data_IF_163364732971
#
_entry.id   IF_163364732971
#
_cell.length_a   1.000
_cell.length_b   1.000
_cell.length_c   1.000
_cell.angle_alpha   90.00
_cell.angle_beta   90.00
_cell.angle_gamma   90.00
#
_symmetry.space_group_name_H-M   'P 1'
#
loop_
_entity.id
_entity.type
_entity.pdbx_description
1 polymer ?
#
# COMPACT_ATOMS: atom_id res chain seq x y z
N UNK A 1 25.01 -5.31 -5.82
CA UNK A 1 23.61 -6.05 -5.92
C UNK A 1 21.87 -5.28 -5.98
N UNK A 2 21.73 -5.59 -6.46
CA UNK A 2 20.18 -4.31 -7.03
C UNK A 2 19.62 -3.63 -5.82
N UNK A 3 19.73 -2.63 -5.27
CA UNK A 3 18.70 -1.62 -4.41
C UNK A 3 16.97 -1.87 -4.39
N UNK A 4 16.91 -2.67 -5.69
CA UNK A 4 15.51 -2.39 -6.32
C UNK A 4 14.89 -3.69 -5.63
N UNK A 5 14.82 -4.72 -4.33
CA UNK A 5 14.38 -5.56 -3.76
C UNK A 5 14.15 -4.70 -2.59
N UNK A 6 12.98 -4.04 -2.59
CA UNK A 6 12.84 -3.64 -1.23
C UNK A 6 11.82 -4.61 -1.21
N UNK A 7 11.94 -5.43 -0.50
CA UNK A 7 10.95 -6.30 -0.14
C UNK A 7 9.54 -5.76 0.60
N UNK A 8 8.30 -6.20 -0.06
CA UNK A 8 7.20 -5.19 1.00
C UNK A 8 6.58 -6.38 0.66
N UNK A 9 6.46 -7.30 1.80
CA UNK A 9 6.07 -7.96 2.51
C UNK A 9 4.75 -7.61 3.07
N UNK A 10 3.39 -8.05 3.35
CA UNK A 10 2.47 -7.20 4.04
C UNK A 10 3.06 -6.53 5.04
N UNK A 11 2.89 -5.13 4.91
CA UNK A 11 3.81 -4.73 6.11
C UNK A 11 3.41 -4.84 7.68
N UNK A 12 1.82 -4.62 7.53
CA UNK A 12 1.05 -5.04 8.62
C UNK A 12 -0.36 -5.72 8.33
N UNK A 13 -0.48 -6.19 9.66
CA UNK A 13 -2.00 -6.88 10.16
C UNK A 13 -3.38 -6.33 9.19
N UNK A 14 -3.09 -5.24 9.52
CA UNK A 14 -3.94 -4.53 8.24
C UNK A 14 -3.94 -4.51 6.55
N UNK A 15 -2.39 -4.38 6.31
CA UNK A 15 -2.23 -5.01 4.83
C UNK A 15 -3.00 -6.94 4.42
N UNK A 16 -2.62 -7.93 5.59
CA UNK A 16 -2.95 -9.13 5.72
C UNK A 16 -4.38 -8.99 5.06
N UNK A 17 -5.20 -8.43 5.86
CA UNK A 17 -6.61 -8.32 5.98
C UNK A 17 -7.11 -7.70 4.94
N UNK A 18 -6.66 -7.31 4.33
CA UNK A 18 -7.15 -6.48 2.70
C UNK A 18 -6.59 -7.69 1.88
N UNK A 19 -6.23 -8.45 1.73
CA UNK A 19 -5.40 -9.20 0.67
C UNK A 19 -6.93 -10.12 -0.15
N UNK A 20 -7.82 -10.44 0.48
CA UNK A 20 -9.06 -10.81 -0.02
C UNK A 20 -9.62 -10.15 -1.06
N UNK A 21 -9.46 -9.00 -0.65
CA UNK A 21 -10.56 -7.67 -1.58
C UNK A 21 -9.22 -7.17 -2.54
N UNK A 22 -8.27 -7.64 -2.57
CA UNK A 22 -7.15 -6.96 -3.24
C UNK A 22 -7.38 -6.69 -4.89
N UNK A 23 -6.85 -6.26 -5.08
CA UNK A 23 -7.16 -6.02 -6.78
C UNK A 23 -5.87 -5.58 -7.79
N UNK A 24 -5.81 -6.38 -8.61
CA UNK A 24 -4.57 -5.79 -9.64
C UNK A 24 -5.28 -4.00 -10.09
N UNK A 25 -3.71 -3.40 -10.45
CA UNK A 25 -3.80 -1.80 -10.48
C UNK A 25 -5.24 -1.89 -12.15
N UNK A 26 -4.81 -2.71 -12.57
CA UNK A 26 -6.23 -2.64 -14.07
C UNK A 26 -7.40 -2.74 -13.44
N UNK A 27 -8.15 -3.25 -12.64
CA UNK A 27 -9.32 -4.07 -12.10
C UNK A 27 -9.74 -3.27 -10.93
N UNK A 28 -8.87 -1.73 -10.94
CA UNK A 28 -9.09 -0.85 -9.82
C UNK A 28 -9.62 0.06 -10.04
N UNK A 29 -10.88 0.34 -9.55
CA UNK A 29 -12.28 1.26 -9.66
C UNK A 29 -11.49 2.72 -9.13
N UNK A 30 -12.18 4.19 -9.75
CA UNK A 30 -11.80 5.19 -9.31
C UNK A 30 -12.51 5.31 -7.67
N UNK A 31 -11.73 5.69 -6.54
CA UNK A 31 -11.87 5.88 -5.56
C UNK A 31 -11.41 4.69 -4.90
N UNK A 32 -10.67 3.84 -5.50
CA UNK A 32 -9.98 3.00 -5.06
C UNK A 32 -8.27 3.00 -4.20
N UNK A 33 -8.26 2.64 -2.91
CA UNK A 33 -6.85 3.08 -2.87
C UNK A 33 -5.66 1.98 -3.99
N UNK A 34 -4.75 2.70 -3.78
CA UNK A 34 -3.81 2.37 -4.79
C UNK A 34 -2.68 2.02 -4.30
N UNK A 35 -2.88 1.48 -2.83
CA UNK A 35 -1.37 1.04 -1.64
C UNK A 35 -1.03 -0.12 -2.16
N UNK A 36 0.03 -0.84 -2.38
CA UNK A 36 0.56 -1.95 -2.94
C UNK A 36 0.55 -2.70 -1.18
N UNK A 37 0.16 -4.09 -0.90
CA UNK A 37 -0.11 -4.59 0.12
C UNK A 37 0.62 -6.11 0.22
N UNK A 38 1.27 -6.08 -1.52
CA UNK A 38 1.98 -7.90 -1.35
C UNK A 38 3.49 -7.14 -1.18
N UNK A 39 4.30 -7.94 -1.37
CA UNK A 39 5.56 -8.41 -2.43
C UNK A 39 5.30 -9.67 -3.08
N UNK A 40 6.24 -9.37 -4.49
CA UNK A 40 6.48 -9.94 -5.35
C UNK A 40 5.47 -9.91 -6.84
N UNK A 41 5.63 -9.54 -7.86
CA UNK A 41 4.74 -9.54 -8.92
C UNK A 41 3.87 -10.59 -8.86
N UNK A 42 2.40 -10.61 -9.55
CA UNK A 42 1.85 -9.38 -9.58
C UNK A 42 1.62 -8.49 -8.65
N UNK A 43 1.42 -6.98 -8.68
CA UNK A 43 1.12 -6.63 -7.55
C UNK A 43 -0.47 -6.04 -7.20
N UNK A 44 -0.87 -6.45 -6.05
CA UNK A 44 -2.16 -6.32 -5.17
C UNK A 44 -2.20 -4.88 -4.86
N UNK A 45 -3.11 -4.48 -4.58
CA UNK A 45 -3.73 -3.05 -4.08
C UNK A 45 -4.97 -3.13 -3.51
N UNK A 46 -4.40 -2.23 -2.25
CA UNK A 46 -5.74 -2.18 -1.36
C UNK A 46 -7.14 -2.24 -1.61
N UNK A 47 -7.52 -1.50 -2.91
CA UNK A 47 -8.90 -1.31 -3.31
C UNK A 47 -9.83 -1.17 -2.22
N UNK A 48 -9.43 -0.60 -1.30
CA UNK A 48 -10.41 -0.04 0.05
C UNK A 48 -11.18 1.48 -0.65
N UNK A 49 -12.38 1.54 -0.29
CA UNK A 49 -12.60 2.91 -0.46
C UNK A 49 -11.75 4.50 0.04
N UNK A 50 -11.25 5.04 -1.02
CA UNK A 50 -10.46 5.75 -0.73
C UNK A 50 -11.34 7.53 -1.24
N UNK A 51 -10.49 8.50 -0.60
CA UNK A 51 -10.81 9.95 -1.13
C UNK A 51 -9.43 10.40 -1.45
N UNK A 52 -9.59 10.20 -3.09
CA UNK A 52 -7.93 10.42 -3.50
C UNK A 52 -7.54 8.92 -3.72
N UNK A 53 -5.92 9.35 -3.55
CA UNK A 53 -4.91 7.83 -4.03
C UNK A 53 -5.43 7.11 -2.89
N UNK A 54 -5.31 7.05 -1.74
CA UNK A 54 -5.27 6.34 -0.63
C UNK A 54 -6.50 6.23 0.68
N UNK A 55 -7.01 5.02 0.97
CA UNK A 55 -7.71 5.05 2.17
C UNK A 55 -6.81 5.69 3.31
N UNK A 56 -8.03 5.56 4.64
CA UNK A 56 -7.37 6.64 6.06
C UNK A 56 -6.21 5.86 6.57
N UNK A 57 -6.16 4.79 6.65
CA UNK A 57 -5.12 3.85 7.04
C UNK A 57 -3.96 4.09 6.10
N UNK A 58 -3.81 3.72 4.86
CA UNK A 58 -2.75 4.48 4.24
C UNK A 58 -2.08 5.43 3.63
N UNK A 59 -3.20 6.78 4.13
CA UNK A 59 -2.92 8.20 4.32
C UNK A 59 -1.66 8.39 5.35
N UNK A 60 -2.73 7.53 6.18
CA UNK A 60 -2.11 7.90 7.92
C UNK A 60 -0.83 7.50 8.09
N UNK A 61 -0.39 6.36 7.30
CA UNK A 61 1.00 5.60 7.22
C UNK A 61 1.85 6.58 5.80
N UNK A 62 1.50 7.18 5.37
CA UNK A 62 2.23 7.82 4.75
C UNK A 62 2.63 9.32 5.49
N UNK A 63 1.61 9.84 6.44
CA UNK A 63 2.14 10.53 6.73
C UNK A 63 3.39 10.50 7.54
N UNK A 64 3.46 9.14 8.61
CA UNK A 64 4.34 8.86 9.60
C UNK A 64 5.28 8.61 8.90
N UNK A 65 5.74 7.66 7.55
CA UNK A 65 6.98 7.86 7.20
C UNK A 65 7.30 9.24 6.64
N UNK A 66 6.89 10.01 6.47
CA UNK A 66 7.20 11.56 5.92
C UNK A 66 7.45 12.35 7.50
N UNK A 67 7.29 12.04 8.91
CA UNK A 67 7.40 12.41 9.83
C UNK A 67 8.80 12.12 10.57
N UNK A 68 9.08 11.21 10.27
CA UNK A 68 10.61 10.87 10.38
C UNK A 68 12.07 10.42 10.17
N UNK A 69 12.31 11.40 9.18
CA UNK A 69 13.38 12.21 8.57
C UNK A 69 13.77 13.20 8.77
N UNK A 70 13.79 13.36 10.21
CA UNK A 70 14.57 14.60 10.61
C UNK A 70 15.03 14.56 12.53
N UNK A 71 15.56 13.62 11.89
CA UNK A 71 17.54 13.29 12.91
C UNK A 71 17.93 12.04 12.38
N UNK A 72 19.02 12.30 11.78
CA UNK A 72 20.37 11.59 11.74
C UNK A 72 21.30 12.54 10.65
#
# INVERSE_FOLDING_TARGET
MNELQREFSPANQYDVQRLPFAKRLEDLSPGECIWPINSGGPYLFCAAKAVGKYCAHHKSRLIQKRGGHLDE
#
